data_IF_631314397768
#
_entry.id   IF_631314397768
#
_cell.length_a   1.000
_cell.length_b   1.000
_cell.length_c   1.000
_cell.angle_alpha   90.00
_cell.angle_beta   90.00
_cell.angle_gamma   90.00
#
_symmetry.space_group_name_H-M   'P 1'
#
loop_
_entity.id
_entity.type
_entity.pdbx_description
1 polymer ?
#
# COMPACT_ATOMS: atom_id res chain seq x y z
N UNK A 1 -18.32 -26.49 -26.77
CA UNK A 1 -18.46 -27.21 -25.20
C UNK A 1 -17.53 -25.74 -24.70
N UNK A 2 -18.09 -25.18 -24.26
CA UNK A 2 -17.78 -23.77 -23.60
C UNK A 2 -17.06 -24.16 -22.30
N UNK A 3 -16.15 -23.67 -22.04
CA UNK A 3 -15.03 -24.19 -21.42
C UNK A 3 -15.21 -23.03 -19.87
N UNK A 4 -15.97 -23.31 -18.72
CA UNK A 4 -16.57 -22.37 -17.87
C UNK A 4 -15.11 -21.28 -17.32
N UNK A 5 -15.60 -19.88 -17.27
CA UNK A 5 -14.70 -18.90 -16.91
C UNK A 5 -15.00 -18.89 -15.29
N UNK A 6 -14.40 -19.92 -14.68
CA UNK A 6 -14.14 -19.51 -13.04
C UNK A 6 -12.94 -18.94 -13.24
N UNK A 7 -13.58 -17.61 -12.94
CA UNK A 7 -12.61 -16.25 -12.23
C UNK A 7 -12.69 -16.66 -10.88
N UNK A 8 -11.93 -17.47 -10.29
CA UNK A 8 -11.69 -17.72 -9.10
C UNK A 8 -10.85 -16.67 -8.41
N UNK A 9 -11.50 -15.69 -7.35
CA UNK A 9 -10.38 -14.60 -7.35
C UNK A 9 -9.09 -14.87 -7.00
N UNK A 10 -7.99 -14.76 -7.28
CA UNK A 10 -7.18 -15.33 -7.02
C UNK A 10 -6.72 -14.68 -5.85
N UNK A 11 -6.39 -15.83 -4.88
CA UNK A 11 -6.99 -14.64 -3.47
C UNK A 11 -5.65 -13.61 -3.52
N UNK A 12 -6.60 -12.44 -3.12
CA UNK A 12 -5.82 -11.11 -2.93
C UNK A 12 -5.07 -11.00 -1.57
N UNK A 13 -3.72 -11.07 -1.34
CA UNK A 13 -3.14 -11.10 -0.23
C UNK A 13 -3.88 -9.73 0.82
N UNK A 14 -3.98 -8.77 -0.20
CA UNK A 14 -4.86 -7.19 0.29
C UNK A 14 -5.87 -6.66 -0.16
N UNK A 15 -6.82 -6.13 0.05
CA UNK A 15 -7.79 -5.70 -0.81
C UNK A 15 -8.16 -4.09 -0.19
N UNK A 16 -7.58 -3.15 -0.75
CA UNK A 16 -7.14 -1.43 -0.20
C UNK A 16 -9.36 -0.96 -0.52
N UNK A 17 -10.00 -0.36 -0.18
CA UNK A 17 -10.99 0.44 -0.22
C UNK A 17 -10.66 1.83 0.24
N UNK A 18 -10.47 2.49 -0.71
CA UNK A 18 -9.75 4.17 -0.33
C UNK A 18 -11.42 5.10 -0.03
N UNK A 19 -11.42 5.79 1.37
CA UNK A 19 -12.59 7.02 2.22
C UNK A 19 -13.62 5.65 2.31
N UNK A 20 -13.02 4.40 3.03
CA UNK A 20 -14.66 3.98 3.22
C UNK A 20 -14.38 3.27 4.87
N UNK A 21 -14.87 2.81 5.36
CA UNK A 21 -15.42 2.17 6.61
C UNK A 21 -15.11 0.42 6.35
N UNK A 22 -15.90 0.23 5.08
CA UNK A 22 -16.51 -1.19 5.22
C UNK A 22 -15.57 -1.37 3.67
N UNK A 23 -16.54 -3.06 3.57
CA UNK A 23 -15.49 -3.40 2.16
C UNK A 23 -16.74 -4.05 1.33
N UNK A 24 -18.32 -3.23 0.98
CA UNK A 24 -19.33 -3.81 0.07
C UNK A 24 -19.43 -2.82 -1.38
N UNK A 25 -18.30 -2.72 -1.33
CA UNK A 25 -17.32 -2.34 -3.23
C UNK A 25 -16.92 -2.74 -4.04
N UNK A 26 -16.57 -2.58 -5.30
CA UNK A 26 -15.15 -3.35 -5.74
C UNK A 26 -14.14 -2.49 -4.92
N UNK A 27 -12.83 -2.81 -4.53
CA UNK A 27 -11.94 -2.71 -4.12
C UNK A 27 -11.38 -1.51 -5.46
N UNK A 28 -10.45 -0.85 -4.42
CA UNK A 28 -9.85 0.45 -5.25
C UNK A 28 -8.74 -0.04 -5.76
N UNK A 29 -7.88 -0.68 -4.80
CA UNK A 29 -6.57 -1.47 -5.01
C UNK A 29 -6.83 -3.24 -4.64
N UNK A 30 -6.06 -3.92 -5.53
CA UNK A 30 -5.89 -5.29 -4.91
C UNK A 30 -4.27 -5.46 -4.71
N UNK A 31 -3.84 -6.38 -3.34
CA UNK A 31 -1.97 -6.51 -3.36
C UNK A 31 -2.50 -7.99 -3.77
N UNK A 32 -1.54 -8.64 -4.69
CA UNK A 32 -1.46 -9.94 -4.94
C UNK A 32 0.32 -10.38 -5.35
N UNK A 33 0.52 -11.14 -4.71
CA UNK A 33 2.40 -11.86 -5.31
C UNK A 33 3.40 -10.96 -5.65
N UNK A 34 3.07 -9.55 -4.42
CA UNK A 34 4.09 -8.54 -4.32
C UNK A 34 3.43 -7.46 -5.41
N UNK A 35 2.56 -7.34 -5.86
CA UNK A 35 1.79 -6.16 -7.02
C UNK A 35 0.69 -5.67 -6.40
N UNK A 36 0.79 -4.43 -6.94
CA UNK A 36 -0.07 -3.80 -6.46
C UNK A 36 -0.89 -3.02 -7.81
N UNK A 37 -2.33 -3.83 -8.00
CA UNK A 37 -3.22 -3.63 -8.65
C UNK A 37 -4.26 -2.70 -8.47
N UNK A 38 -4.47 -1.45 -9.67
CA UNK A 38 -5.68 -0.46 -8.49
C UNK A 38 -6.53 -0.88 -10.24
N UNK A 39 -7.82 -0.46 -9.33
CA UNK A 39 -9.04 -1.07 -10.03
C UNK A 39 -9.13 -0.38 -11.60
N UNK A 40 -8.24 0.68 -11.71
CA UNK A 40 -8.41 1.48 -13.23
C UNK A 40 -7.41 0.81 -14.19
N UNK A 41 -6.25 -0.06 -14.02
CA UNK A 41 -5.63 -0.44 -14.45
C UNK A 41 -6.19 -1.01 -15.51
N UNK A 42 -5.71 -0.86 -17.02
CA UNK A 42 -5.77 -1.83 -18.72
C UNK A 42 -5.04 -2.02 -18.86
N UNK A 43 -4.32 -2.36 -18.50
CA UNK A 43 -2.61 -2.41 -18.82
C UNK A 43 -2.39 -4.05 -18.00
N UNK A 44 -1.31 -4.32 -19.18
CA UNK A 44 -0.98 -6.14 -18.75
C UNK A 44 0.39 -6.59 -17.53
N UNK A 45 0.54 -4.95 -16.97
CA UNK A 45 1.48 -4.56 -16.08
C UNK A 45 0.80 -4.11 -15.04
N UNK A 46 1.88 -4.87 -13.37
CA UNK A 46 0.67 -4.06 -12.53
C UNK A 46 1.48 -2.34 -12.37
N UNK A 47 0.66 -1.37 -11.16
CA UNK A 47 0.35 -0.33 -11.05
C UNK A 47 2.18 -0.26 -10.10
N UNK A 48 2.21 -0.98 -9.24
CA UNK A 48 3.09 -1.28 -8.39
C UNK A 48 3.80 -2.66 -8.17
N UNK A 49 5.49 -2.69 -7.67
CA UNK A 49 5.72 -4.15 -7.72
C UNK A 49 6.60 -3.41 -6.40
N UNK A 50 6.68 -5.00 -5.19
CA UNK A 50 6.93 -4.27 -3.91
C UNK A 50 7.63 -5.49 -3.78
N UNK A 51 8.80 -5.05 -3.12
CA UNK A 51 10.33 -5.63 -3.06
C UNK A 51 10.27 -5.94 -1.47
N UNK A 52 10.91 -6.80 -1.12
CA UNK A 52 11.58 -7.31 0.41
C UNK A 52 12.97 -6.65 1.17
N UNK A 53 13.56 -6.28 0.17
CA UNK A 53 14.94 -5.39 -0.01
C UNK A 53 15.21 -4.93 -1.18
N UNK A 54 16.44 -3.52 -0.50
CA UNK A 54 16.51 -2.67 -1.18
C UNK A 54 17.65 -3.91 -2.68
N UNK A 55 17.18 -3.75 -3.63
CA UNK A 55 18.05 -3.53 -4.99
C UNK A 55 18.03 -3.17 -6.13
N UNK A 56 19.16 -2.29 -6.26
CA UNK A 56 19.35 -1.41 -6.87
C UNK A 56 18.72 -1.68 -8.69
N UNK A 57 19.35 -2.75 -9.33
CA UNK A 57 19.38 -3.28 -10.24
C UNK A 57 17.45 -3.64 -10.53
N UNK A 58 16.93 -4.65 -9.47
CA UNK A 58 16.02 -4.76 -9.68
C UNK A 58 14.95 -3.40 -9.96
N UNK A 59 14.23 -2.69 -8.94
CA UNK A 59 14.32 -1.22 -8.90
C UNK A 59 14.31 -0.26 -10.08
N UNK A 60 15.62 -0.30 -10.74
CA UNK A 60 15.94 0.39 -11.39
C UNK A 60 15.26 -0.24 -12.98
N UNK A 61 15.08 -1.57 -12.95
CA UNK A 61 14.70 -2.57 -14.16
C UNK A 61 12.88 -2.43 -13.93
N UNK A 62 12.13 -2.25 -12.64
CA UNK A 62 10.96 -1.78 -12.86
C UNK A 62 10.81 -0.80 -12.96
N UNK A 63 11.30 0.82 -12.66
CA UNK A 63 10.94 1.70 -12.41
C UNK A 63 10.96 2.04 -14.39
N UNK A 64 12.42 1.93 -15.04
CA UNK A 64 12.14 1.36 -16.28
C UNK A 64 11.00 1.55 -17.75
N UNK A 65 10.04 0.22 -16.74
CA UNK A 65 9.21 -1.10 -17.36
C UNK A 65 7.92 0.04 -16.80
N UNK A 66 8.27 1.10 -16.30
CA UNK A 66 6.72 2.81 -16.33
C UNK A 66 6.14 1.63 -14.84
N UNK A 67 6.63 1.08 -13.98
CA UNK A 67 6.15 0.79 -12.77
C UNK A 67 6.14 1.55 -11.66
N UNK A 68 5.15 1.87 -10.91
CA UNK A 68 5.74 1.97 -9.31
C UNK A 68 7.10 0.88 -8.83
N UNK A 69 7.77 1.79 -7.60
CA UNK A 69 8.36 0.64 -6.57
C UNK A 69 7.89 1.37 -5.47
N UNK A 70 7.73 -0.11 -4.48
CA UNK A 70 7.39 -0.20 -3.00
C UNK A 70 8.72 -1.19 -2.34
N UNK A 71 9.41 -0.71 -1.42
CA UNK A 71 10.40 -1.48 -1.26
C UNK A 71 10.36 -1.44 0.33
N UNK A 72 9.69 -2.81 1.35
CA UNK A 72 9.58 -2.67 2.51
C UNK A 72 10.33 -3.50 3.32
N UNK A 73 11.25 -3.28 4.27
CA UNK A 73 12.04 -3.97 4.99
C UNK A 73 12.22 -3.36 6.37
N UNK A 74 11.89 -4.56 7.37
CA UNK A 74 12.07 -4.28 8.95
C UNK A 74 10.81 -3.18 9.25
N UNK A 75 9.75 -3.12 8.61
CA UNK A 75 8.59 -2.28 8.93
C UNK A 75 9.02 -0.66 8.66
N UNK A 76 10.26 -0.31 7.68
CA UNK A 76 9.93 0.84 6.52
C UNK A 76 9.39 0.78 5.40
N UNK A 77 9.29 1.67 5.07
CA UNK A 77 9.16 1.65 3.42
C UNK A 77 9.76 2.62 2.65
N UNK A 78 10.24 2.46 1.39
CA UNK A 78 10.67 3.20 0.66
C UNK A 78 9.64 2.98 -1.11
N UNK A 79 9.28 4.73 -1.71
CA UNK A 79 8.57 4.40 -2.64
C UNK A 79 9.68 5.14 -3.94
N UNK A 80 9.65 4.29 -4.84
CA UNK A 80 10.57 4.89 -5.92
C UNK A 80 11.72 5.20 -5.55
N UNK A 81 12.31 4.56 -4.73
CA UNK A 81 13.90 4.82 -4.49
C UNK A 81 14.51 3.83 -4.59
N UNK A 82 15.80 4.00 -5.06
CA UNK A 82 17.35 3.70 -5.55
C UNK A 82 18.12 3.20 -4.65
N UNK A 83 18.34 3.85 -3.47
CA UNK A 83 19.37 4.00 -2.41
C UNK A 83 18.64 3.78 -1.13
N UNK A 84 19.40 3.69 -0.36
CA UNK A 84 19.21 3.27 1.16
C UNK A 84 19.13 4.79 2.14
N UNK A 85 18.82 5.40 1.36
CA UNK A 85 18.17 6.82 2.22
C UNK A 85 17.65 6.27 3.02
N UNK A 86 17.08 7.37 4.12
CA UNK A 86 16.22 7.20 5.00
C UNK A 86 14.99 7.13 4.35
N UNK A 87 14.00 6.08 5.16
CA UNK A 87 13.21 5.47 4.65
C UNK A 87 11.57 6.67 4.25
N UNK A 88 10.92 6.44 3.28
CA UNK A 88 10.05 7.29 3.29
C UNK A 88 8.97 7.23 4.42
N UNK A 89 8.64 6.19 5.37
CA UNK A 89 7.80 5.95 6.95
C UNK A 89 8.49 4.81 7.17
N UNK A 90 7.91 4.79 8.49
CA UNK A 90 8.21 3.24 9.18
C UNK A 90 7.06 3.18 10.31
N UNK A 91 6.23 2.29 10.19
CA UNK A 91 5.61 1.52 11.02
C UNK A 91 6.27 1.12 12.59
N UNK A 92 5.75 1.80 13.65
CA UNK A 92 6.02 1.81 14.94
C UNK A 92 4.88 1.25 15.84
N UNK A 93 5.39 0.69 16.67
CA UNK A 93 4.06 0.14 17.71
C UNK A 93 3.15 0.68 17.59
N UNK A 94 2.04 -0.49 18.01
CA UNK A 94 0.51 0.48 17.88
C UNK A 94 0.38 0.94 16.87
N UNK A 95 0.66 0.24 15.29
CA UNK A 95 0.43 0.51 14.05
C UNK A 95 0.44 1.73 13.82
N UNK A 96 1.38 2.93 14.15
CA UNK A 96 1.32 4.10 13.68
C UNK A 96 2.26 4.26 12.75
N UNK A 97 1.83 5.08 11.94
CA UNK A 97 2.83 4.92 11.03
C UNK A 97 3.32 6.79 10.72
N UNK A 98 4.74 6.95 10.86
CA UNK A 98 5.69 8.08 10.64
C UNK A 98 6.19 8.03 9.49
N UNK A 99 6.35 9.44 8.88
CA UNK A 99 7.19 9.99 7.55
C UNK A 99 8.24 10.67 8.30
N UNK A 100 8.96 10.10 7.44
CA UNK A 100 10.88 10.28 7.79
C UNK A 100 10.90 12.03 8.54
N UNK A 101 10.09 13.15 7.69
CA UNK A 101 10.83 14.59 7.62
C UNK A 101 9.03 15.17 9.28
N UNK A 102 8.40 13.92 9.56
CA UNK A 102 8.05 14.19 10.96
C UNK A 102 8.69 14.35 12.27
N UNK A 103 8.74 15.53 12.21
CA UNK A 103 9.74 16.31 13.35
C UNK A 103 8.51 16.37 15.16
N UNK A 104 7.02 15.79 14.78
CA UNK A 104 6.29 16.22 15.87
C UNK A 104 6.04 14.93 16.58
N UNK A 105 4.81 14.94 17.27
CA UNK A 105 4.12 13.83 18.59
C UNK A 105 3.24 13.08 18.11
N UNK A 106 2.94 13.44 16.91
CA UNK A 106 1.63 12.75 16.44
C UNK A 106 1.88 11.79 15.25
N UNK A 107 1.63 10.70 15.08
CA UNK A 107 1.71 9.64 13.70
C UNK A 107 1.05 10.40 12.65
N UNK A 108 1.76 10.34 11.49
CA UNK A 108 1.22 10.44 10.30
C UNK A 108 -0.24 10.01 9.76
N UNK A 109 -0.11 8.52 10.41
CA UNK A 109 -0.86 7.66 10.16
C UNK A 109 -1.23 6.58 10.91
N UNK A 110 -2.44 5.71 11.27
CA UNK A 110 -2.70 4.95 12.45
C UNK A 110 -3.30 3.97 11.34
N UNK A 111 -3.09 2.55 11.35
CA UNK A 111 -3.92 1.40 11.47
C UNK A 111 -5.14 0.56 12.74
N UNK A 112 -5.67 0.88 12.29
CA UNK A 112 -6.75 0.02 13.43
C UNK A 112 -6.63 -1.45 12.96
N UNK A 113 -7.41 -2.20 14.09
CA UNK A 113 -7.09 -3.60 14.35
C UNK A 113 -8.92 -4.03 13.32
N UNK A 114 -9.48 -2.90 13.03
CA UNK A 114 -10.67 -3.68 12.27
C UNK A 114 -10.58 -2.99 10.87
N UNK A 115 -9.14 -3.01 10.37
CA UNK A 115 -8.57 -2.71 9.09
C UNK A 115 -8.72 -1.46 8.64
N UNK A 116 -8.65 -0.92 9.66
CA UNK A 116 -8.92 0.71 9.13
C UNK A 116 -7.84 1.43 9.14
N UNK A 117 -7.61 2.44 8.37
CA UNK A 117 -6.36 3.61 8.04
C UNK A 117 -7.14 4.70 8.13
N UNK A 118 -6.37 5.35 9.04
CA UNK A 118 -6.58 7.08 9.42
C UNK A 118 -5.42 7.73 9.60
N UNK A 119 -5.61 8.42 8.43
CA UNK A 119 -4.36 9.97 8.55
C UNK A 119 -4.93 10.71 9.85
N UNK A 120 -3.62 11.26 9.81
CA UNK A 120 -4.26 12.42 11.20
C UNK A 120 -4.31 13.58 11.31
N UNK A 121 -4.75 14.13 9.84
CA UNK A 121 -5.16 15.08 9.17
C UNK A 121 -6.93 15.17 9.03
N UNK A 122 -7.03 13.61 9.17
CA UNK A 122 -8.53 13.28 8.86
C UNK A 122 -9.76 13.80 9.55
N UNK A 123 -10.50 14.53 9.94
CA UNK A 123 -11.42 15.21 10.24
C UNK A 123 -13.23 14.45 10.11
N UNK A 124 -12.91 13.74 9.03
CA UNK A 124 -14.18 12.53 8.74
C UNK A 124 -14.99 11.48 9.87
N UNK A 125 -15.61 10.70 9.40
CA UNK A 125 -15.85 9.75 10.13
C UNK A 125 -15.67 8.80 9.25
N UNK A 126 -15.26 9.15 8.35
CA UNK A 126 -14.91 7.96 7.21
C UNK A 126 -13.46 7.52 7.60
N UNK A 127 -12.94 6.49 7.44
CA UNK A 127 -11.54 6.13 7.44
C UNK A 127 -10.99 6.40 5.91
N UNK A 128 -9.72 6.86 5.87
CA UNK A 128 -9.18 7.21 4.42
C UNK A 128 -8.49 6.18 4.14
N UNK A 129 -8.74 4.63 4.50
CA UNK A 129 -8.53 3.31 3.64
C UNK A 129 -9.63 2.36 4.52
N UNK A 130 -10.49 1.01 4.11
CA UNK A 130 -10.00 0.27 4.59
C UNK A 130 -9.35 -1.06 4.37
N UNK A 131 -8.73 -1.64 4.58
CA UNK A 131 -7.73 -2.57 4.15
C UNK A 131 -8.38 -4.05 4.79
N UNK A 132 -8.62 -4.79 3.58
CA UNK A 132 -9.10 -6.47 4.18
C UNK A 132 -7.75 -7.41 3.58
N UNK A 133 -7.70 -8.50 4.25
CA UNK A 133 -6.81 -9.42 4.36
C UNK A 133 -6.47 -9.78 5.25
N UNK A 134 -5.33 -11.08 5.26
CA UNK A 134 -4.26 -11.05 6.46
C UNK A 134 -3.18 -10.15 6.88
N UNK A 135 -3.03 -9.58 5.95
CA UNK A 135 -1.51 -8.45 6.28
C UNK A 135 -1.93 -6.68 6.39
N UNK A 136 -2.69 -6.25 7.34
CA UNK A 136 -3.06 -5.54 7.39
C UNK A 136 -2.60 -4.09 7.38
N UNK A 137 -1.17 -4.62 8.37
CA UNK A 137 -0.49 -3.88 8.81
C UNK A 137 0.84 -3.17 7.64
N UNK A 138 1.28 -4.73 7.20
CA UNK A 138 2.28 -4.28 5.91
C UNK A 138 1.19 -3.32 4.69
N UNK A 139 -0.13 -3.68 4.45
CA UNK A 139 -0.89 -3.42 3.57
C UNK A 139 -1.35 -1.91 3.98
N UNK A 140 -1.37 -1.48 5.12
CA UNK A 140 -1.80 -0.49 5.33
C UNK A 140 -0.34 0.68 5.34
N UNK A 141 0.36 0.20 5.84
CA UNK A 141 1.96 0.68 5.66
C UNK A 141 2.28 1.47 4.24
N UNK A 142 1.52 0.69 3.46
CA UNK A 142 1.84 0.28 1.56
C UNK A 142 0.85 1.59 1.60
N UNK A 143 -0.54 1.21 1.77
CA UNK A 143 -1.31 2.45 1.64
C UNK A 143 -1.07 4.21 1.72
N UNK A 144 -0.83 3.84 3.23
CA UNK A 144 -0.14 5.12 4.24
C UNK A 144 0.94 5.56 3.03
N UNK A 145 2.05 5.06 2.68
CA UNK A 145 2.72 5.91 2.31
C UNK A 145 2.53 5.98 0.82
N UNK A 146 1.73 5.32 0.11
CA UNK A 146 0.97 6.16 -1.65
C UNK A 146 0.35 6.92 -1.11
N UNK A 147 -0.42 7.17 -0.11
CA UNK A 147 -1.40 8.27 -0.14
C UNK A 147 -0.83 9.71 0.66
N UNK A 148 -0.24 9.39 1.23
CA UNK A 148 0.85 10.38 1.72
C UNK A 148 2.06 10.93 0.53
N UNK A 149 2.64 10.16 0.09
CA UNK A 149 3.26 10.64 -1.34
C UNK A 149 2.99 11.11 -2.31
N UNK A 150 1.58 11.54 -2.35
CA UNK A 150 0.88 12.34 -3.03
C UNK A 150 0.28 13.62 -2.81
N UNK A 151 0.74 13.63 -1.11
CA UNK A 151 0.26 15.35 -0.66
C UNK A 151 1.35 16.25 -0.57
N UNK A 152 2.57 15.70 -0.94
CA UNK A 152 4.10 16.09 -0.87
C UNK A 152 4.26 16.75 -2.03
#
# INVERSE_FOLDING_TARGET
MTLILFSSNAFADGNIWLNSNHKNITPNAVIKNNQIWLSNNHTQAPNFIIFHQMNKNKITQALSNNQGVIVIQNNKIWVNEISSQPPFAILKNNNQIWLQDNHGTVANAIIKSDGTLWLSTNTSSIADAYIGGSHQQQDGLIVAALILSKQL
#
